data_IF_154636226050
#
_entry.id   IF_154636226050
#
_cell.length_a   1.000
_cell.length_b   1.000
_cell.length_c   1.000
_cell.angle_alpha   90.00
_cell.angle_beta   90.00
_cell.angle_gamma   90.00
#
_symmetry.space_group_name_H-M   'P 1'
#
loop_
_entity.id
_entity.type
_entity.pdbx_description
1 polymer ?
#
# COMPACT_ATOMS: atom_id res chain seq x y z
N UNK A 1 12.76 1.44 0.92
CA UNK A 1 12.49 0.34 0.06
C UNK A 1 12.02 0.81 -1.23
N UNK A 2 11.22 -0.31 -1.87
CA UNK A 2 11.08 -0.07 -3.09
C UNK A 2 10.12 -1.00 -3.80
N UNK A 3 9.39 -0.94 -5.17
CA UNK A 3 8.35 -1.82 -5.33
C UNK A 3 8.65 -3.19 -5.62
N UNK A 4 9.81 -3.52 -5.52
CA UNK A 4 10.31 -5.12 -5.53
C UNK A 4 9.99 -5.78 -4.47
N UNK A 5 9.68 -4.71 -3.44
CA UNK A 5 9.22 -5.45 -2.20
C UNK A 5 7.79 -6.22 -2.55
N UNK A 6 7.02 -5.47 -3.16
CA UNK A 6 5.47 -6.05 -3.38
C UNK A 6 5.36 -6.97 -3.80
N UNK A 7 5.92 -8.29 -3.28
CA UNK A 7 5.70 -9.48 -4.63
C UNK A 7 6.54 -9.42 -5.69
N UNK A 8 7.68 -8.68 -6.22
CA UNK A 8 8.39 -8.77 -6.64
C UNK A 8 8.26 -7.23 -7.86
N UNK A 9 7.04 -7.02 -7.58
CA UNK A 9 6.38 -5.75 -8.36
C UNK A 9 4.86 -5.35 -7.79
N UNK A 10 4.60 -4.22 -7.55
CA UNK A 10 2.96 -3.84 -7.00
C UNK A 10 2.08 -4.78 -8.16
N UNK A 11 2.34 -4.41 -9.37
CA UNK A 11 1.19 -5.54 -10.45
C UNK A 11 0.96 -6.37 -10.16
N UNK A 12 2.10 -7.47 -9.50
CA UNK A 12 2.46 -8.80 -9.50
C UNK A 12 1.45 -9.36 -8.34
N UNK A 13 1.27 -8.33 -7.45
CA UNK A 13 0.75 -8.24 -5.91
C UNK A 13 -0.83 -8.15 -6.35
N UNK A 14 -1.26 -6.60 -6.59
CA UNK A 14 -2.52 -6.92 -7.59
C UNK A 14 -3.01 -7.78 -8.04
N UNK A 15 -2.18 -8.22 -9.40
CA UNK A 15 -2.92 -9.27 -9.81
C UNK A 15 -3.18 -10.95 -8.69
N UNK A 16 -2.48 -11.19 -8.14
CA UNK A 16 -2.70 -12.30 -7.41
C UNK A 16 -3.86 -11.85 -6.40
N UNK A 17 -4.34 -10.75 -6.01
CA UNK A 17 -4.97 -10.48 -5.21
C UNK A 17 -6.61 -10.76 -5.96
N UNK A 18 -6.19 -10.42 -7.37
CA UNK A 18 -7.33 -9.92 -8.27
C UNK A 18 -8.39 -11.85 -8.18
N UNK A 19 -7.06 -12.62 -8.57
CA UNK A 19 -7.28 -13.98 -8.68
C UNK A 19 -7.82 -14.77 -7.12
N UNK A 20 -7.19 -14.06 -6.18
CA UNK A 20 -8.05 -14.74 -5.06
C UNK A 20 -9.55 -14.82 -4.56
N UNK A 21 -9.35 -13.31 -4.97
CA UNK A 21 -10.81 -12.38 -5.09
C UNK A 21 -11.97 -13.09 -5.67
N UNK A 22 -11.29 -13.25 -6.76
CA UNK A 22 -12.91 -14.24 -7.68
C UNK A 22 -12.52 -15.61 -7.11
N UNK A 23 -11.50 -16.46 -6.98
CA UNK A 23 -11.89 -17.72 -6.56
C UNK A 23 -12.71 -17.85 -4.71
N UNK A 24 -12.29 -16.67 -4.50
CA UNK A 24 -13.65 -16.46 -2.71
C UNK A 24 -14.74 -15.91 -3.11
N UNK A 25 -15.48 -15.64 -4.35
CA UNK A 25 -16.18 -15.30 -4.70
C UNK A 25 -16.85 -14.19 -4.80
N UNK A 26 -15.50 -13.56 -4.36
CA UNK A 26 -15.99 -12.03 -3.89
C UNK A 26 -14.72 -10.99 -5.12
N UNK A 27 -15.29 -11.03 -6.37
CA UNK A 27 -14.38 -10.46 -7.21
C UNK A 27 -13.93 -9.04 -7.01
N UNK A 28 -13.13 -8.19 -7.24
CA UNK A 28 -13.29 -6.89 -7.21
C UNK A 28 -13.76 -6.44 -8.49
N UNK A 29 -14.46 -4.89 -7.90
CA UNK A 29 -15.13 -4.09 -8.90
C UNK A 29 -14.36 -3.12 -9.52
N UNK A 30 -15.30 -2.54 -10.68
CA UNK A 30 -14.96 -1.10 -10.77
C UNK A 30 -14.86 0.03 -9.64
N UNK A 31 -13.79 0.87 -9.40
CA UNK A 31 -13.71 1.97 -8.52
C UNK A 31 -13.13 1.05 -7.12
N UNK A 32 -12.86 -0.42 -7.27
CA UNK A 32 -12.07 -0.53 -5.61
C UNK A 32 -10.54 -0.50 -5.93
N UNK A 33 -10.20 0.53 -5.10
CA UNK A 33 -8.86 0.72 -4.37
C UNK A 33 -8.02 -0.12 -3.58
N UNK A 34 -6.63 -1.08 -4.57
CA UNK A 34 -6.08 -1.69 -4.19
C UNK A 34 -4.66 -1.28 -3.62
N UNK A 35 -4.53 -1.48 -2.18
CA UNK A 35 -3.03 -1.27 -1.78
C UNK A 35 -2.37 -3.00 -1.60
N UNK A 36 -1.17 -2.36 -2.61
CA UNK A 36 -0.75 -3.31 -3.23
C UNK A 36 0.46 -3.81 -2.48
N UNK A 37 0.38 -3.64 -1.11
CA UNK A 37 1.27 -4.00 -0.15
C UNK A 37 2.84 -3.30 0.42
N UNK A 38 3.30 -3.24 0.94
CA UNK A 38 3.89 -2.17 1.36
C UNK A 38 5.73 -2.43 0.56
N UNK A 39 6.24 -1.02 0.51
CA UNK A 39 7.47 -0.84 -0.26
C UNK A 39 8.70 -0.58 0.47
N UNK A 40 8.90 -1.26 1.70
CA UNK A 40 9.68 -1.20 2.81
C UNK A 40 9.02 -1.64 4.26
N UNK A 41 9.89 -1.66 5.19
CA UNK A 41 9.54 -2.39 6.45
C UNK A 41 8.21 -0.77 7.22
N UNK A 42 7.88 -1.38 7.83
CA UNK A 42 7.12 -0.34 8.49
C UNK A 42 7.67 -0.06 9.70
N UNK A 43 7.49 1.03 10.18
CA UNK A 43 7.41 1.89 11.11
C UNK A 43 6.95 2.51 12.24
N UNK A 44 7.42 2.26 13.17
CA UNK A 44 6.65 3.11 14.43
C UNK A 44 6.38 4.20 14.63
N UNK A 45 4.78 4.26 15.54
CA UNK A 45 4.14 5.59 15.05
C UNK A 45 4.06 6.04 16.29
N UNK A 46 4.27 7.64 17.27
CA UNK A 46 3.87 8.12 18.41
C UNK A 46 2.81 9.39 18.23
N UNK A 47 1.92 9.75 19.31
CA UNK A 47 1.33 10.71 19.01
C UNK A 47 2.07 11.76 19.00
N UNK A 48 1.74 12.76 18.01
CA UNK A 48 2.49 14.05 17.49
C UNK A 48 3.10 13.83 16.04
N UNK A 49 3.47 12.66 16.11
CA UNK A 49 4.32 12.58 14.84
C UNK A 49 3.48 12.98 13.53
N UNK A 50 4.69 13.41 12.64
CA UNK A 50 4.33 13.10 10.72
C UNK A 50 5.27 12.64 10.19
N UNK A 51 4.42 11.59 9.05
CA UNK A 51 4.61 10.54 9.01
C UNK A 51 5.10 10.98 7.55
N UNK A 52 6.04 11.02 6.20
CA UNK A 52 6.13 10.83 5.13
C UNK A 52 6.50 10.37 4.43
N UNK A 53 5.72 9.80 3.65
CA UNK A 53 6.46 8.95 2.52
C UNK A 53 6.45 9.42 1.08
N UNK A 54 7.74 9.58 0.35
CA UNK A 54 8.29 9.84 -0.79
C UNK A 54 8.17 8.64 -1.75
N UNK A 55 7.49 8.81 -2.68
CA UNK A 55 7.69 7.84 -3.69
C UNK A 55 7.95 8.09 -5.69
N UNK A 56 9.35 8.31 -5.52
CA UNK A 56 9.94 8.33 -6.93
C UNK A 56 8.82 7.82 -8.37
N UNK A 57 8.64 8.83 -9.02
CA UNK A 57 7.89 8.79 -9.82
C UNK A 57 6.35 8.94 -9.58
N UNK A 58 5.81 8.69 -8.70
CA UNK A 58 4.18 9.03 -8.49
C UNK A 58 3.90 9.97 -7.34
N UNK A 59 4.60 10.52 -6.28
CA UNK A 59 4.53 11.52 -5.32
C UNK A 59 4.73 11.28 -4.23
N UNK A 60 4.09 12.23 -3.15
CA UNK A 60 4.66 12.35 -1.94
C UNK A 60 3.02 12.10 -0.91
N UNK A 61 2.89 11.34 0.15
CA UNK A 61 2.11 11.28 1.05
C UNK A 61 2.30 11.80 2.55
N UNK A 62 1.38 12.31 2.89
CA UNK A 62 1.85 12.81 4.77
C UNK A 62 0.35 12.29 5.19
N UNK A 63 0.78 11.91 6.73
CA UNK A 63 -0.07 11.73 7.70
C UNK A 63 0.12 12.25 8.77
N UNK A 64 -0.29 12.74 10.01
CA UNK A 64 -0.03 13.34 11.19
C UNK A 64 -1.27 12.70 11.90
N UNK A 65 -0.44 12.53 13.26
CA UNK A 65 -1.06 11.56 14.06
C UNK A 65 -1.44 12.66 15.34
N UNK A 66 -2.21 12.41 15.97
CA UNK A 66 -3.13 13.80 17.10
C UNK A 66 -1.71 13.84 18.28
N UNK A 67 -2.09 15.02 18.80
CA UNK A 67 -1.24 15.51 19.66
C UNK A 67 -1.75 15.21 20.94
N UNK A 68 -2.85 15.16 20.86
CA UNK A 68 -3.80 15.34 22.01
C UNK A 68 -4.89 13.54 22.03
#
# INVERSE_FOLDING_TARGET
>A
GAGIACLGRPITSSLWLARVMANAGRPLLEGDVILSGALGPMAGVSRGDVVEARINGLGTVRATFAAD
#
